data_IF_685201052924
#
_entry.id   IF_685201052924
#
_cell.length_a   1.000
_cell.length_b   1.000
_cell.length_c   1.000
_cell.angle_alpha   90.00
_cell.angle_beta   90.00
_cell.angle_gamma   90.00
#
_symmetry.space_group_name_H-M   'P 1'
#
loop_
_entity.id
_entity.type
_entity.pdbx_description
1 polymer ?
#
# COMPACT_ATOMS: atom_id res chain seq x y z
N UNK A 1 -2.52 -33.78 19.67
CA UNK A 1 -2.54 -34.52 18.11
C UNK A 1 -1.47 -35.21 17.64
N UNK A 2 -1.58 -36.83 17.16
CA UNK A 2 -0.04 -37.61 16.59
C UNK A 2 0.23 -37.14 15.14
N UNK A 3 -1.02 -36.55 14.28
CA UNK A 3 -0.69 -36.91 13.08
C UNK A 3 0.11 -35.11 12.62
N UNK A 4 0.76 -35.41 11.93
CA UNK A 4 1.53 -33.40 11.96
C UNK A 4 0.38 -32.68 11.22
N UNK A 5 -0.47 -32.91 10.25
CA UNK A 5 -0.83 -32.64 9.00
C UNK A 5 -2.16 -31.64 10.22
N UNK A 6 -2.86 -32.88 10.93
CA UNK A 6 -4.07 -32.41 11.73
C UNK A 6 -3.51 -31.15 12.89
N UNK A 7 -2.48 -31.74 13.49
CA UNK A 7 -1.65 -30.90 14.23
C UNK A 7 -1.65 -29.16 14.04
N UNK A 8 -0.70 -29.35 12.54
CA UNK A 8 -0.60 -28.09 11.64
C UNK A 8 -2.00 -27.27 11.66
N UNK A 9 -2.74 -28.35 10.74
CA UNK A 9 -4.40 -27.48 10.77
C UNK A 9 -5.11 -26.96 12.04
N UNK A 10 -5.01 -27.39 13.53
CA UNK A 10 -4.94 -27.53 14.69
C UNK A 10 -4.61 -25.81 14.95
N UNK A 11 -3.16 -25.98 14.55
CA UNK A 11 -2.60 -24.23 14.97
C UNK A 11 -3.10 -23.18 14.20
N UNK A 12 -3.35 -23.55 12.81
CA UNK A 12 -3.73 -22.69 11.89
C UNK A 12 -5.03 -22.26 12.11
N UNK A 13 -6.40 -22.94 12.76
CA UNK A 13 -7.23 -22.72 13.14
C UNK A 13 -7.38 -21.81 14.20
N UNK A 14 -6.97 -22.66 15.38
CA UNK A 14 -6.47 -21.88 16.75
C UNK A 14 -5.86 -20.31 16.46
N UNK A 15 -5.25 -19.98 16.00
CA UNK A 15 -4.25 -18.74 15.64
C UNK A 15 -5.47 -17.75 14.72
N UNK A 16 -6.70 -18.55 13.61
CA UNK A 16 -7.18 -17.53 12.83
C UNK A 16 -8.61 -17.39 14.01
N UNK A 17 -8.73 -17.93 15.10
CA UNK A 17 -10.23 -17.73 15.64
C UNK A 17 -9.96 -16.60 17.30
N UNK A 18 -8.21 -16.37 17.44
CA UNK A 18 -7.82 -15.91 18.55
C UNK A 18 -8.11 -14.73 18.47
N UNK A 19 -8.25 -13.61 17.75
CA UNK A 19 -8.16 -12.48 17.82
C UNK A 19 -9.75 -11.89 18.07
N UNK A 20 -10.27 -13.25 17.40
CA UNK A 20 -11.86 -13.21 17.72
C UNK A 20 -12.45 -13.55 19.19
N UNK A 21 -11.41 -14.26 20.15
CA UNK A 21 -11.82 -14.56 20.94
C UNK A 21 -12.01 -13.30 22.80
N UNK A 22 -12.66 -12.47 22.29
CA UNK A 22 -13.13 -11.27 22.98
C UNK A 22 -14.57 -10.83 23.25
N UNK A 23 -14.83 -10.08 23.92
CA UNK A 23 -16.06 -9.50 24.27
C UNK A 23 -17.24 -9.08 22.79
N UNK A 24 -18.18 -9.86 22.26
CA UNK A 24 -18.80 -9.19 21.41
C UNK A 24 -18.85 -7.81 21.22
N UNK A 25 -19.22 -6.56 22.56
CA UNK A 25 -19.16 -5.45 21.98
C UNK A 25 -18.10 -4.67 22.01
N UNK A 26 -16.57 -5.22 22.50
CA UNK A 26 -15.34 -4.90 21.91
C UNK A 26 -15.51 -5.03 20.87
N UNK A 27 -15.20 -6.34 20.33
CA UNK A 27 -15.37 -6.38 18.62
C UNK A 27 -16.33 -5.80 17.80
N UNK A 28 -16.80 -5.65 18.08
CA UNK A 28 -18.28 -4.99 17.17
C UNK A 28 -17.55 -3.37 17.50
N UNK A 29 -16.98 -2.35 18.20
CA UNK A 29 -16.35 -0.95 18.26
C UNK A 29 -15.45 -1.31 17.24
N UNK A 30 -14.53 -2.43 17.58
CA UNK A 30 -13.40 -2.22 16.79
C UNK A 30 -13.35 -2.39 15.17
N UNK A 31 -14.67 -2.93 14.75
CA UNK A 31 -14.93 -3.04 13.73
C UNK A 31 -15.54 -1.95 12.75
N UNK A 32 -16.67 -1.40 13.65
CA UNK A 32 -17.32 -0.19 13.12
C UNK A 32 -16.31 1.14 13.16
N UNK A 33 -15.21 1.15 13.68
CA UNK A 33 -14.28 2.29 14.07
C UNK A 33 -13.47 1.92 12.83
N UNK A 34 -13.10 0.80 12.18
CA UNK A 34 -12.03 0.61 11.22
C UNK A 34 -12.81 0.36 9.87
N UNK A 35 -13.64 0.28 10.05
CA UNK A 35 -14.51 0.33 9.07
C UNK A 35 -15.01 2.05 8.12
N UNK A 36 -15.24 2.56 9.60
CA UNK A 36 -15.33 4.25 9.56
C UNK A 36 -14.24 4.52 9.15
N UNK A 37 -12.81 4.09 9.19
CA UNK A 37 -11.53 5.21 9.17
C UNK A 37 -11.58 4.91 7.57
N UNK A 38 -11.85 3.32 7.02
CA UNK A 38 -10.87 2.61 5.77
C UNK A 38 -12.03 3.76 4.94
N UNK A 39 -13.36 3.76 5.04
CA UNK A 39 -14.44 4.53 4.26
C UNK A 39 -13.67 5.90 4.32
N UNK A 40 -13.48 6.40 5.34
CA UNK A 40 -13.30 8.31 5.37
C UNK A 40 -11.78 7.95 4.66
N UNK A 41 -10.70 7.32 4.71
CA UNK A 41 -9.51 7.16 3.82
C UNK A 41 -9.95 6.94 2.55
N UNK A 42 -10.61 5.98 1.93
CA UNK A 42 -11.23 5.50 0.37
C UNK A 42 -12.01 7.15 -0.23
N UNK A 43 -13.00 7.48 0.31
CA UNK A 43 -13.94 8.25 0.10
C UNK A 43 -13.32 9.92 -0.03
N UNK A 44 -12.68 10.33 1.05
CA UNK A 44 -11.72 11.22 1.00
C UNK A 44 -10.91 11.68 -0.34
N UNK A 45 -10.95 13.01 -0.43
CA UNK A 45 -10.26 13.80 -1.62
C UNK A 45 -9.72 15.49 -0.90
N UNK A 46 -8.26 15.18 -1.01
CA UNK A 46 -7.57 16.52 -0.85
C UNK A 46 -8.28 17.62 -1.81
N UNK A 47 -7.91 18.69 -0.79
CA UNK A 47 -8.09 19.94 -2.14
C UNK A 47 -6.72 20.64 -2.27
N UNK A 48 -6.98 21.37 -3.47
CA UNK A 48 -6.05 22.54 -3.92
C UNK A 48 -6.50 23.49 -4.03
N UNK A 49 -6.73 24.85 -3.43
CA UNK A 49 -7.08 26.21 -3.94
C UNK A 49 -8.56 25.82 -4.08
N UNK A 50 -9.35 24.93 -3.10
CA UNK A 50 -10.95 24.62 -2.79
C UNK A 50 -11.38 23.63 -3.43
N UNK A 51 -10.34 23.31 -4.80
CA UNK A 51 -10.93 22.01 -5.61
C UNK A 51 -10.49 20.55 -5.19
N UNK A 52 -11.29 20.01 -5.34
CA UNK A 52 -11.34 18.59 -5.00
C UNK A 52 -10.06 17.87 -6.17
N UNK A 53 -9.21 17.42 -5.57
CA UNK A 53 -8.05 16.59 -6.34
C UNK A 53 -7.78 14.80 -6.32
N UNK A 54 -8.02 14.11 -7.26
CA UNK A 54 -7.70 12.86 -7.19
C UNK A 54 -5.69 12.81 -6.84
N UNK A 55 -6.19 11.01 -6.20
CA UNK A 55 -4.32 10.98 -6.11
C UNK A 55 -3.93 10.42 -7.10
N UNK A 56 -4.51 10.22 -8.34
CA UNK A 56 -3.86 10.33 -10.13
C UNK A 56 -3.52 11.84 -10.16
N UNK A 57 -4.06 12.71 -9.79
CA UNK A 57 -3.75 14.15 -10.15
C UNK A 57 -2.29 14.80 -9.38
N UNK A 58 -2.81 14.22 -8.26
CA UNK A 58 -1.47 14.70 -6.86
C UNK A 58 -0.39 14.35 -7.48
N UNK A 59 -0.23 12.72 -7.60
CA UNK A 59 1.11 12.01 -8.21
C UNK A 59 1.33 12.89 -9.84
N UNK A 60 0.39 13.09 -10.45
CA UNK A 60 0.72 13.99 -11.88
C UNK A 60 1.65 15.16 -11.75
N UNK A 61 0.49 15.73 -10.43
CA UNK A 61 1.37 16.76 -10.30
C UNK A 61 2.79 16.85 -9.30
N UNK A 62 3.00 16.16 -8.91
CA UNK A 62 4.61 15.86 -8.20
C UNK A 62 5.23 14.78 -8.73
N UNK A 63 5.19 14.02 -10.41
CA UNK A 63 5.86 13.73 -11.12
C UNK A 63 6.13 14.69 -12.38
N UNK A 64 5.05 16.03 -12.77
CA UNK A 64 5.44 16.57 -13.85
C UNK A 64 5.58 17.97 -14.02
N UNK A 65 5.06 18.64 -12.82
CA UNK A 65 5.65 19.94 -12.73
C UNK A 65 7.09 20.38 -11.63
N UNK A 66 7.34 21.50 -12.44
CA UNK A 66 8.77 21.99 -11.72
C UNK A 66 8.75 22.87 -10.83
N UNK A 67 7.47 23.59 -10.53
CA UNK A 67 7.60 24.45 -9.64
C UNK A 67 7.10 24.57 -8.30
N UNK A 68 8.36 24.48 -7.30
CA UNK A 68 8.34 24.36 -6.02
C UNK A 68 6.68 24.62 -5.35
N UNK A 69 6.27 25.54 -5.28
CA UNK A 69 4.89 25.76 -4.52
C UNK A 69 3.74 25.35 -5.15
N UNK A 70 3.90 24.75 -6.49
CA UNK A 70 2.62 24.30 -6.99
C UNK A 70 2.86 22.40 -6.71
N UNK A 71 4.24 22.08 -6.29
CA UNK A 71 3.96 20.41 -5.86
C UNK A 71 4.05 20.61 -4.40
N UNK A 72 4.43 21.49 -3.74
CA UNK A 72 4.14 21.83 -2.30
C UNK A 72 2.92 21.69 -1.94
N UNK A 73 2.02 22.59 -2.82
CA UNK A 73 0.25 22.03 -2.52
C UNK A 73 -0.05 20.75 -2.87
N UNK A 74 0.29 20.13 -3.79
CA UNK A 74 -0.31 18.79 -3.97
C UNK A 74 0.04 18.24 -2.72
N UNK A 75 1.40 18.34 -2.99
CA UNK A 75 2.03 17.25 -1.50
C UNK A 75 0.87 17.31 -0.58
N UNK A 76 0.87 18.28 0.07
CA UNK A 76 -0.24 19.07 1.57
C UNK A 76 -1.57 18.59 0.93
N UNK A 77 -2.44 18.62 0.15
CA UNK A 77 -3.27 17.68 -0.31
C UNK A 77 -3.41 16.54 -0.10
N UNK A 78 -2.33 16.00 -0.81
CA UNK A 78 -2.26 14.12 -0.12
C UNK A 78 -2.25 14.08 1.65
N UNK A 79 -1.74 14.90 2.19
CA UNK A 79 -1.87 14.71 3.51
C UNK A 79 -2.95 14.75 4.46
N UNK A 80 -3.89 15.57 3.44
CA UNK A 80 -5.37 16.39 4.57
C UNK A 80 -5.96 15.39 5.04
N UNK A 81 -6.31 13.92 4.79
CA UNK A 81 -6.87 12.42 4.75
C UNK A 81 -6.09 12.56 6.74
N UNK A 82 -4.99 12.66 6.57
CA UNK A 82 -4.85 12.02 7.95
C UNK A 82 -5.06 13.30 8.80
N UNK A 83 -5.52 14.35 9.07
CA UNK A 83 -6.47 15.06 10.00
C UNK A 83 -7.50 14.66 10.19
N UNK A 84 -8.28 14.13 9.00
CA UNK A 84 -9.63 13.10 9.44
C UNK A 84 -9.62 11.99 10.01
N UNK A 85 -8.64 11.22 9.78
CA UNK A 85 -8.38 10.29 10.85
C UNK A 85 -7.72 9.77 11.86
N UNK A 86 -6.86 10.93 12.05
CA UNK A 86 -5.94 10.39 12.87
C UNK A 86 -6.56 10.22 14.22
N UNK A 87 -7.34 11.40 14.87
CA UNK A 87 -8.12 10.54 16.34
C UNK A 87 -8.61 9.17 16.02
N UNK A 88 -9.33 8.94 15.16
CA UNK A 88 -10.05 7.74 15.26
C UNK A 88 -8.95 6.60 14.91
N UNK A 89 -7.98 6.53 14.61
CA UNK A 89 -6.94 6.00 14.44
C UNK A 89 -6.21 5.25 16.00
N UNK A 90 -6.30 6.89 16.44
CA UNK A 90 -5.56 6.51 18.07
C UNK A 90 -6.30 5.68 18.85
N UNK A 91 -7.76 6.28 18.73
CA UNK A 91 -9.01 5.27 19.48
C UNK A 91 -8.96 4.17 18.94
N UNK A 92 -8.81 3.64 17.58
CA UNK A 92 -8.58 2.20 17.49
C UNK A 92 -7.33 1.62 18.05
N UNK A 93 -6.65 1.93 18.42
CA UNK A 93 -4.88 1.62 18.46
C UNK A 93 -5.14 1.01 19.76
N UNK A 94 -5.84 2.05 21.01
CA UNK A 94 -6.17 1.53 22.53
C UNK A 94 -7.22 0.49 22.36
N UNK A 95 -8.15 0.35 21.75
CA UNK A 95 -9.34 -0.59 21.51
C UNK A 95 -8.66 -1.96 21.11
N UNK A 96 -7.68 -1.96 20.05
CA UNK A 96 -6.98 -3.37 19.71
C UNK A 96 -6.17 -3.75 20.68
N UNK A 97 -5.28 -2.34 21.63
CA UNK A 97 -4.54 -2.58 22.65
C UNK A 97 -5.44 -3.44 23.88
N UNK A 98 -6.90 -2.97 24.17
CA UNK A 98 -7.77 -3.55 25.21
C UNK A 98 -7.99 -4.86 24.57
N UNK A 99 -8.65 -5.23 23.57
CA UNK A 99 -8.67 -6.88 22.71
C UNK A 99 -7.36 -7.93 23.39
N UNK A 100 -6.04 -7.06 22.91
CA UNK A 100 -5.00 -7.92 22.73
C UNK A 100 -4.48 -8.35 24.16
N UNK A 101 -4.58 -7.52 25.50
CA UNK A 101 -4.52 -7.66 26.71
C UNK A 101 -5.21 -8.83 27.19
N UNK A 102 -6.64 -8.86 27.00
CA UNK A 102 -7.78 -9.71 27.19
C UNK A 102 -7.38 -11.37 26.89
N UNK A 103 -6.64 -11.13 25.86
CA UNK A 103 -6.38 -12.38 25.44
C UNK A 103 -5.07 -12.93 25.76
N UNK A 104 -4.69 -12.07 26.86
CA UNK A 104 -3.44 -12.25 27.62
C UNK A 104 -1.94 -11.83 26.89
N UNK A 105 -2.12 -10.95 25.57
CA UNK A 105 -1.01 -10.34 24.71
C UNK A 105 -0.45 -8.58 25.27
N UNK A 106 0.56 -8.37 25.29
CA UNK A 106 0.94 -7.62 25.89
C UNK A 106 0.17 -6.10 24.95
N UNK A 107 0.15 -6.25 24.06
CA UNK A 107 -0.12 -5.39 22.95
C UNK A 107 -1.03 -5.65 21.74
N UNK A 108 -1.44 -5.48 20.97
CA UNK A 108 -2.11 -5.80 19.39
C UNK A 108 -0.97 -6.09 18.03
N UNK A 109 0.25 -5.20 18.29
CA UNK A 109 1.15 -6.01 17.71
C UNK A 109 1.63 -7.57 17.83
N UNK A 110 2.22 -7.74 19.57
CA UNK A 110 2.54 -8.66 19.63
C UNK A 110 1.63 -9.76 19.72
N UNK A 111 -0.08 -9.59 19.68
CA UNK A 111 -0.98 -10.67 19.36
C UNK A 111 -1.08 -10.62 17.74
N UNK A 112 -1.06 -10.13 16.73
CA UNK A 112 -1.10 -9.63 15.34
C UNK A 112 0.33 -10.37 15.07
N UNK A 113 1.61 -10.51 14.97
CA UNK A 113 2.45 -10.96 15.13
C UNK A 113 2.45 -12.95 15.44
N UNK A 114 1.85 -13.04 16.27
CA UNK A 114 2.12 -14.29 16.79
C UNK A 114 0.83 -15.17 16.35
N UNK A 115 -0.25 -14.71 16.18
CA UNK A 115 -1.60 -15.15 15.67
C UNK A 115 -1.18 -15.44 13.62
N UNK A 116 0.37 -14.56 13.18
CA UNK A 116 0.43 -14.61 12.08
C UNK A 116 2.04 -15.59 12.19
N UNK A 117 1.58 -16.43 13.67
CA UNK A 117 3.76 -17.10 13.67
C UNK A 117 4.79 -17.04 13.53
N UNK A 118 4.97 -15.76 13.41
CA UNK A 118 6.03 -14.59 13.72
C UNK A 118 6.71 -14.07 14.92
N UNK A 119 7.65 -14.24 14.91
CA UNK A 119 8.57 -14.03 16.65
C UNK A 119 8.81 -12.51 16.37
N UNK A 120 8.43 -11.96 17.04
CA UNK A 120 9.07 -10.33 17.31
C UNK A 120 10.08 -9.57 17.42
N UNK A 121 11.34 -11.02 18.12
CA UNK A 121 12.66 -10.61 18.43
C UNK A 121 13.35 -10.95 16.99
N UNK A 122 12.62 -12.36 16.40
CA UNK A 122 13.62 -12.69 15.19
C UNK A 122 12.92 -11.38 13.76
N UNK A 123 12.08 -10.87 13.89
CA UNK A 123 11.65 -9.76 13.41
C UNK A 123 12.19 -8.32 13.39
N UNK A 124 12.71 -8.07 14.65
CA UNK A 124 13.72 -7.04 14.98
C UNK A 124 15.11 -6.74 14.65
N UNK A 125 15.50 -8.42 14.95
CA UNK A 125 16.86 -8.83 14.47
C UNK A 125 17.02 -9.24 12.76
N UNK A 126 15.88 -9.25 11.87
CA UNK A 126 16.02 -9.24 10.69
C UNK A 126 16.17 -7.96 9.99
N UNK A 127 15.43 -6.87 10.40
CA UNK A 127 15.05 -5.81 10.22
C UNK A 127 16.23 -4.95 10.45
N UNK A 128 16.51 -4.83 11.84
CA UNK A 128 17.82 -4.28 12.33
C UNK A 128 19.13 -4.74 11.27
N UNK A 129 19.32 -5.92 10.86
CA UNK A 129 20.51 -6.50 10.29
C UNK A 129 20.36 -5.64 8.81
N UNK A 130 18.74 -6.01 8.52
CA UNK A 130 18.78 -5.06 6.86
C UNK A 130 19.05 -3.42 6.70
N UNK A 131 18.24 -3.06 8.08
CA UNK A 131 18.82 -1.78 8.38
C UNK A 131 20.09 -1.22 7.64
N UNK A 132 21.03 -1.68 9.07
CA UNK A 132 22.39 -1.69 8.94
C UNK A 132 23.43 -2.29 7.54
N UNK A 133 22.68 -3.14 7.17
CA UNK A 133 23.21 -3.46 5.57
C UNK A 133 22.96 -2.95 4.28
N UNK A 134 21.86 -1.65 4.35
CA UNK A 134 21.57 -1.41 3.64
C UNK A 134 21.62 0.35 3.75
N UNK A 135 22.06 0.70 5.23
CA UNK A 135 22.28 2.27 5.28
C UNK A 135 23.37 2.83 3.89
N UNK A 136 24.47 2.63 4.37
CA UNK A 136 25.46 3.05 3.15
C UNK A 136 25.08 3.16 1.72
N UNK A 137 24.74 2.08 1.34
CA UNK A 137 24.57 2.35 -0.36
C UNK A 137 22.93 2.66 -0.61
N UNK A 138 21.83 2.99 0.81
CA UNK A 138 20.58 4.09 0.35
C UNK A 138 21.68 5.33 0.62
N UNK A 139 22.33 5.67 1.46
CA UNK A 139 23.03 7.09 1.44
C UNK A 139 24.12 7.51 0.27
N UNK A 140 24.59 6.94 -0.50
CA UNK A 140 24.92 7.27 -1.72
C UNK A 140 24.15 7.00 -3.27
N UNK A 141 22.92 6.32 -2.19
CA UNK A 141 22.28 6.57 -3.76
C UNK A 141 20.73 7.51 -3.56
N UNK A 142 20.89 7.60 -2.26
CA UNK A 142 19.90 9.16 -1.56
C UNK A 142 20.97 10.91 -2.00
N UNK A 143 22.10 10.84 -1.88
CA UNK A 143 23.15 11.49 -1.80
C UNK A 143 22.53 12.00 -4.07
N UNK A 144 23.12 10.99 -4.90
CA UNK A 144 23.35 11.19 -6.04
C UNK A 144 21.74 11.57 -6.50
N UNK A 145 20.68 10.83 -6.00
CA UNK A 145 18.92 11.51 -6.43
C UNK A 145 18.65 13.11 -5.66
N UNK A 146 19.34 13.21 -4.34
CA UNK A 146 19.46 14.69 -3.51
C UNK A 146 20.03 15.58 -5.01
N UNK A 147 21.65 15.68 -5.58
CA UNK A 147 21.57 16.45 -6.04
C UNK A 147 21.03 16.67 -7.29
N UNK A 148 20.54 15.36 -8.05
CA UNK A 148 19.80 15.54 -9.50
C UNK A 148 18.65 16.36 -9.15
N UNK A 149 17.50 16.55 -8.55
CA UNK A 149 16.20 16.83 -7.74
C UNK A 149 16.69 18.42 -7.45
N UNK A 150 18.03 18.73 -6.54
CA UNK A 150 17.99 19.73 -6.25
C UNK A 150 18.62 20.63 -7.95
N UNK A 151 19.05 20.11 -9.12
CA UNK A 151 19.25 20.96 -9.89
C UNK A 151 18.10 20.74 -10.21
N UNK A 152 17.12 20.07 -10.50
CA UNK A 152 15.72 20.22 -11.52
C UNK A 152 15.18 21.06 -10.81
N UNK A 153 14.88 21.67 -9.58
CA UNK A 153 14.15 22.34 -8.93
C UNK A 153 14.98 23.89 -8.25
N UNK A 154 15.72 23.64 -8.92
CA UNK A 154 17.04 25.65 -8.91
C UNK A 154 16.63 25.74 -7.04
N UNK A 155 17.16 24.34 -6.54
CA UNK A 155 17.04 24.57 -5.11
C UNK A 155 18.65 24.13 -4.70
N UNK A 156 18.86 24.39 -3.32
CA UNK A 156 20.39 23.61 -2.83
C UNK A 156 20.08 22.49 -1.85
N UNK A 157 20.42 21.53 -2.33
CA UNK A 157 20.19 20.38 -1.53
C UNK A 157 19.66 20.21 -0.25
N UNK A 158 20.14 20.72 0.64
CA UNK A 158 19.81 20.81 2.14
C UNK A 158 18.28 21.71 1.97
N UNK A 159 17.94 22.32 0.78
CA UNK A 159 16.55 23.22 0.74
C UNK A 159 15.60 21.81 0.20
N UNK A 160 15.90 20.55 -0.17
CA UNK A 160 15.26 19.34 -0.69
C UNK A 160 14.00 19.45 0.86
N UNK A 161 13.01 19.14 -0.14
CA UNK A 161 11.95 19.21 0.61
C UNK A 161 11.16 17.95 0.51
N UNK A 162 9.70 17.08 1.17
CA UNK A 162 9.33 16.20 0.37
C UNK A 162 8.39 16.14 -0.51
N UNK A 163 7.97 17.67 -1.17
CA UNK A 163 7.25 17.49 -2.29
C UNK A 163 8.38 17.76 -3.55
N UNK A 164 9.72 17.46 -3.28
CA UNK A 164 10.44 17.89 -4.67
C UNK A 164 10.70 16.52 -4.98
N UNK A 165 10.54 15.34 -4.32
CA UNK A 165 10.20 13.87 -4.59
C UNK A 165 9.32 13.28 -5.40
N UNK A 166 8.89 12.45 -6.50
CA UNK A 166 7.95 12.46 -7.31
C UNK A 166 6.82 11.48 -6.26
N UNK A 167 7.37 10.83 -5.96
CA UNK A 167 6.05 9.93 -5.29
C UNK A 167 5.90 10.57 -3.54
N UNK A 168 4.79 11.02 -3.47
CA UNK A 168 4.64 11.49 -2.02
C UNK A 168 4.71 10.99 -0.70
N UNK A 169 5.40 9.63 -0.17
CA UNK A 169 5.92 9.13 0.57
C UNK A 169 7.48 8.31 0.61
N UNK A 170 8.08 9.16 -0.50
CA UNK A 170 9.27 8.06 -0.95
C UNK A 170 9.60 6.91 -0.97
N UNK A 171 8.25 6.43 -1.37
CA UNK A 171 8.20 4.73 -1.45
C UNK A 171 8.76 4.19 -2.83
N UNK A 172 9.04 5.09 -3.45
CA UNK A 172 9.27 4.86 -4.98
C UNK A 172 10.93 5.67 -5.11
N UNK A 173 11.44 4.95 -5.85
CA UNK A 173 12.39 5.81 -6.48
C UNK A 173 11.89 7.13 -7.49
N UNK A 174 12.67 7.98 -7.69
CA UNK A 174 12.24 9.55 -8.47
C UNK A 174 12.50 9.21 -9.86
N UNK A 175 11.45 9.63 -10.57
CA UNK A 175 12.03 9.29 -12.51
C UNK A 175 12.71 10.40 -12.89
N UNK A 176 14.55 10.40 -12.13
CA UNK A 176 14.94 11.50 -12.51
C UNK A 176 16.33 10.88 -13.73
N UNK A 177 16.25 9.40 -13.92
CA UNK A 177 16.83 8.74 -15.34
C UNK A 177 15.76 8.88 -16.54
N UNK A 178 16.64 9.44 -17.35
CA UNK A 178 15.96 9.54 -19.03
C UNK A 178 15.46 8.33 -19.36
N UNK A 179 14.78 7.52 -18.88
CA UNK A 179 14.12 5.93 -19.21
C UNK A 179 12.47 5.96 -19.18
N UNK A 180 11.96 6.37 -20.47
CA UNK A 180 10.32 6.43 -20.22
C UNK A 180 10.06 4.94 -20.98
N UNK A 181 9.53 3.96 -19.69
CA UNK A 181 9.24 2.90 -19.84
C UNK A 181 7.83 2.89 -20.41
N UNK A 182 6.42 3.94 -20.34
CA UNK A 182 5.30 3.87 -20.93
C UNK A 182 5.19 4.08 -22.44
N UNK A 183 6.56 3.96 -23.14
CA UNK A 183 6.37 4.79 -24.47
C UNK A 183 6.44 2.69 -25.34
N UNK A 184 6.82 1.53 -23.71
CA UNK A 184 6.67 0.34 -24.50
C UNK A 184 5.16 -0.34 -23.84
N UNK A 185 4.13 0.41 -23.56
CA UNK A 185 2.75 -0.09 -23.77
C UNK A 185 1.92 1.54 -23.87
N UNK A 186 1.95 2.46 -24.33
CA UNK A 186 0.93 3.49 -25.35
C UNK A 186 0.17 2.70 -26.28
N UNK A 187 0.60 1.87 -27.39
CA UNK A 187 -0.16 1.36 -28.07
C UNK A 187 -0.34 -0.13 -27.75
N UNK A 188 -0.54 -0.53 -26.21
CA UNK A 188 -0.34 -1.98 -26.05
C UNK A 188 -2.04 -2.14 -25.18
N UNK A 189 -2.48 -3.29 -25.23
CA UNK A 189 -3.50 -4.20 -23.86
C UNK A 189 -2.88 -4.15 -23.07
N UNK A 190 -2.26 -3.73 -21.85
CA UNK A 190 -1.97 -4.37 -20.73
C UNK A 190 -2.06 -5.93 -20.08
N UNK A 191 -3.69 -5.77 -20.54
CA UNK A 191 -4.57 -6.54 -19.82
C UNK A 191 -4.18 -8.13 -20.72
N UNK A 192 -4.05 -8.28 -22.24
CA UNK A 192 -3.35 -9.13 -23.46
C UNK A 192 -1.53 -9.46 -23.21
N UNK A 193 -1.09 -8.35 -22.59
CA UNK A 193 0.13 -8.63 -21.77
C UNK A 193 0.26 -9.40 -20.82
N UNK A 194 -0.27 -9.29 -20.12
CA UNK A 194 -0.18 -9.74 -18.50
C UNK A 194 -0.86 -11.57 -18.78
N UNK A 195 -1.85 -11.52 -19.91
CA UNK A 195 -2.47 -12.77 -19.96
C UNK A 195 -0.95 -13.64 -20.68
N UNK A 196 -0.55 -13.17 -21.70
CA UNK A 196 0.36 -13.29 -22.27
C UNK A 196 1.42 -13.77 -21.86
N UNK A 197 2.15 -13.03 -20.59
CA UNK A 197 3.29 -13.36 -20.08
C UNK A 197 2.74 -15.01 -19.16
N UNK A 198 1.94 -14.73 -18.36
CA UNK A 198 1.61 -15.62 -17.22
C UNK A 198 1.66 -16.65 -17.84
N UNK A 199 0.21 -16.76 -18.76
CA UNK A 199 0.68 -18.15 -19.96
C UNK A 199 2.00 -18.88 -20.08
N UNK A 200 2.79 -18.28 -20.60
CA UNK A 200 4.39 -18.09 -21.00
C UNK A 200 5.32 -19.00 -19.72
N UNK A 201 4.77 -18.74 -18.51
CA UNK A 201 5.14 -19.17 -17.43
C UNK A 201 4.44 -20.26 -16.72
N UNK A 202 3.34 -20.72 -17.64
CA UNK A 202 2.69 -22.09 -17.21
C UNK A 202 1.49 -21.75 -16.17
N UNK A 203 0.97 -19.99 -16.17
CA UNK A 203 0.09 -19.74 -15.09
C UNK A 203 -0.80 -19.32 -15.45
N UNK A 204 -1.65 -19.57 -15.96
CA UNK A 204 -2.73 -18.90 -16.52
C UNK A 204 -3.57 -17.97 -15.82
N UNK A 205 -4.14 -17.18 -16.51
CA UNK A 205 -5.10 -16.12 -15.44
C UNK A 205 -6.20 -15.67 -15.89
N UNK A 206 -6.60 -15.88 -16.86
CA UNK A 206 -7.49 -15.65 -18.02
C UNK A 206 -9.10 -15.67 -17.06
N UNK A 207 -8.90 -16.70 -16.26
CA UNK A 207 -10.28 -16.74 -15.51
C UNK A 207 -10.22 -15.96 -14.59
N UNK A 208 -9.26 -15.25 -13.80
CA UNK A 208 -8.65 -14.66 -12.89
C UNK A 208 -9.37 -12.55 -13.57
N UNK A 209 -8.65 -12.65 -14.64
CA UNK A 209 -8.99 -11.51 -15.31
C UNK A 209 -10.24 -11.01 -15.69
N UNK A 210 -10.87 -12.31 -16.30
CA UNK A 210 -12.41 -12.12 -17.21
C UNK A 210 -13.61 -11.72 -15.87
N UNK A 211 -13.05 -12.24 -14.88
CA UNK A 211 -13.98 -11.65 -13.33
C UNK A 211 -13.58 -10.46 -12.57
N UNK A 212 -12.66 -9.69 -12.86
CA UNK A 212 -12.27 -8.48 -12.39
C UNK A 212 -12.45 -7.25 -12.95
N UNK A 213 -12.67 -6.45 -11.29
CA UNK A 213 -13.23 -5.07 -11.80
C UNK A 213 -11.70 -4.16 -11.95
N UNK A 214 -11.02 -4.25 -13.70
CA UNK A 214 -9.84 -3.88 -14.06
C UNK A 214 -10.05 -2.19 -14.64
N UNK A 215 -11.08 -1.28 -14.50
CA UNK A 215 -11.28 0.20 -15.00
C UNK A 215 -11.72 0.94 -14.25
N UNK A 216 -11.05 2.42 -14.48
CA UNK A 216 -11.25 3.45 -13.65
C UNK A 216 -12.98 3.64 -13.32
N UNK A 217 -13.77 4.47 -12.91
CA UNK A 217 -14.75 4.72 -12.81
C UNK A 217 -15.07 5.52 -11.77
N UNK A 218 -16.18 6.82 -11.59
CA UNK A 218 -16.55 7.12 -10.91
C UNK A 218 -17.04 6.65 -8.96
N UNK A 219 -16.39 7.06 -8.08
CA UNK A 219 -16.95 5.93 -6.92
C UNK A 219 -16.38 5.03 -6.77
N UNK A 220 -15.18 4.45 -7.59
CA UNK A 220 -14.52 3.42 -7.40
C UNK A 220 -13.44 3.29 -6.09
N UNK A 221 -13.07 2.40 -5.71
CA UNK A 221 -11.86 2.09 -4.80
C UNK A 221 -10.43 2.57 -5.65
N UNK A 222 -9.86 3.42 -4.90
CA UNK A 222 -8.51 4.15 -5.67
C UNK A 222 -7.37 3.16 -5.59
N UNK A 223 -7.57 2.02 -4.58
CA UNK A 223 -6.63 1.40 -4.11
C UNK A 223 -6.48 -0.05 -4.70
N UNK A 224 -5.95 -1.07 -5.51
CA UNK A 224 -5.79 -2.20 -6.36
C UNK A 224 -5.62 -3.23 -5.31
N UNK A 225 -6.14 -4.29 -5.37
CA UNK A 225 -5.88 -5.38 -4.60
C UNK A 225 -6.17 -6.88 -5.23
N UNK A 226 -6.28 -8.03 -4.97
CA UNK A 226 -6.44 -9.38 -4.98
C UNK A 226 -7.06 -9.74 -3.92
N UNK A 227 -7.96 -10.74 -4.17
CA UNK A 227 -8.66 -11.16 -3.00
C UNK A 227 -9.76 -12.97 -3.70
N UNK A 228 -10.00 -13.69 -3.10
CA UNK A 228 -10.54 -15.13 -3.45
C UNK A 228 -11.57 -14.73 -2.73
N UNK A 229 -12.39 -15.01 -3.53
CA UNK A 229 -13.90 -14.27 -3.43
C UNK A 229 -14.85 -15.26 -2.45
N UNK A 230 -14.69 -16.52 -3.21
CA UNK A 230 -15.47 -18.00 -2.26
C UNK A 230 -14.97 -19.06 -1.76
N UNK A 231 -12.85 -18.61 -1.80
CA UNK A 231 -12.44 -19.41 -1.10
C UNK A 231 -12.34 -21.01 -1.36
N UNK A 232 -12.83 -20.99 -3.13
CA UNK A 232 -12.98 -22.34 -3.52
C UNK A 232 -12.41 -22.32 -4.81
N UNK A 233 -11.29 -21.23 -5.13
CA UNK A 233 -10.51 -20.52 -6.12
C UNK A 233 -11.47 -19.58 -7.14
N UNK A 234 -12.24 -18.65 -7.04
CA UNK A 234 -12.62 -17.67 -7.84
C UNK A 234 -11.92 -16.53 -7.28
N UNK A 235 -11.10 -16.44 -7.57
CA UNK A 235 -9.73 -15.32 -7.62
C UNK A 235 -10.07 -14.12 -8.43
N UNK A 236 -10.40 -13.01 -7.78
CA UNK A 236 -10.29 -11.48 -8.61
C UNK A 236 -9.44 -10.65 -7.63
N UNK A 237 -9.16 -9.40 -8.81
CA UNK A 237 -8.55 -8.39 -8.90
C UNK A 237 -9.20 -7.36 -9.08
N UNK A 238 -8.90 -6.11 -8.28
CA UNK A 238 -9.73 -5.24 -9.00
C UNK A 238 -8.79 -3.75 -9.00
N UNK A 239 -8.75 -3.23 -10.09
CA UNK A 239 -7.76 -2.35 -10.16
C UNK A 239 -8.38 -1.21 -11.07
N UNK A 240 -7.52 0.05 -11.26
CA UNK A 240 -7.46 0.99 -12.08
C UNK A 240 -6.83 1.27 -13.93
N UNK A 241 -7.04 0.42 -14.04
CA UNK A 241 -5.76 0.11 -15.07
C UNK A 241 -5.78 1.17 -16.53
N UNK A 242 -4.44 1.49 -16.54
CA UNK A 242 -4.14 2.31 -17.78
C UNK A 242 -3.10 1.70 -18.94
N UNK A 243 -3.07 2.23 -20.11
CA UNK A 243 -2.03 1.34 -20.71
C UNK A 243 -0.56 2.34 -20.21
N UNK A 244 0.19 1.72 -19.33
CA UNK A 244 1.50 2.46 -18.72
C UNK A 244 2.19 1.70 -17.85
N UNK A 245 3.29 1.95 -17.72
CA UNK A 245 3.83 0.57 -16.46
C UNK A 245 3.84 0.33 -15.18
N UNK A 246 3.35 1.70 -15.02
CA UNK A 246 2.64 1.69 -13.83
C UNK A 246 1.90 0.67 -13.50
N UNK A 247 0.42 0.49 -14.30
CA UNK A 247 -0.28 -0.06 -14.57
C UNK A 247 -0.33 -1.75 -14.96
N UNK A 248 0.81 -1.55 -15.83
CA UNK A 248 1.81 -2.96 -16.32
C UNK A 248 1.93 -3.91 -14.74
N UNK A 249 3.00 -3.11 -14.19
CA UNK A 249 3.60 -3.72 -12.89
C UNK A 249 2.02 -4.10 -11.82
N UNK A 250 1.33 -2.88 -11.32
CA UNK A 250 0.27 -3.41 -10.58
C UNK A 250 -0.20 -4.71 -11.24
N UNK A 251 -0.85 -4.42 -12.47
CA UNK A 251 -1.51 -5.81 -12.94
C UNK A 251 -0.90 -7.54 -12.43
N UNK A 252 0.57 -7.02 -13.15
CA UNK A 252 1.31 -8.51 -12.55
C UNK A 252 1.10 -8.38 -11.34
N UNK A 253 1.60 -7.18 -10.01
CA UNK A 253 1.48 -7.73 -9.18
C UNK A 253 0.15 -8.47 -8.07
N UNK A 254 -0.73 -8.17 -8.39
CA UNK A 254 -2.29 -8.57 -7.93
C UNK A 254 -2.34 -10.08 -8.40
#
# INVERSE_FOLDING_TARGET
VKNAILARQLDVLYNSYLENQIEPELLKKIVDLGTKIEKNFSTFRGTIRGKKVTDNEIKEILKTQTNSRKRKRAWLASKQVGAVVADDIVQLVKLRNQAARKLGFDNYHTLSLATAEQDVKELDRIFEELYELTNEPFAKLKADLDSILADKYDVAVTELMPWHYHDPFFQETPMVYDLDLDAYYEDKDIKELATKFYAGIGLPVESILANSDLYEREGKNPHAFCTDIDREGDVRILCNIKNNEYWMEVTLHE
#
